data_IF_293584444458
#
_entry.id   IF_293584444458
#
_cell.length_a   1.000
_cell.length_b   1.000
_cell.length_c   1.000
_cell.angle_alpha   90.00
_cell.angle_beta   90.00
_cell.angle_gamma   90.00
#
_symmetry.space_group_name_H-M   'P 1'
#
loop_
_entity.id
_entity.type
_entity.pdbx_description
1 polymer ?
#
# COMPACT_ATOMS: atom_id res chain seq x y z
N UNK A 1 -3.13 23.47 28.24
CA UNK A 1 -2.75 22.24 28.49
C UNK A 1 -2.86 21.74 27.40
N UNK A 2 -2.20 21.04 26.77
CA UNK A 2 -1.94 20.52 25.13
C UNK A 2 -2.24 18.94 24.97
N UNK A 3 -3.61 18.82 24.74
CA UNK A 3 -4.16 17.57 24.13
C UNK A 3 -3.11 17.25 23.19
N UNK A 4 -1.88 16.64 22.76
CA UNK A 4 -1.81 15.87 21.87
C UNK A 4 -2.40 15.20 20.84
N UNK A 5 -3.11 15.62 20.04
CA UNK A 5 -3.72 14.63 19.56
C UNK A 5 -2.91 13.45 18.35
N UNK A 6 -3.21 12.17 18.99
CA UNK A 6 -2.20 11.32 18.52
C UNK A 6 -2.55 11.44 17.04
N UNK A 7 -1.20 11.21 16.07
CA UNK A 7 -1.43 10.70 15.01
C UNK A 7 -2.72 9.89 14.48
N UNK A 8 -2.96 8.78 15.19
CA UNK A 8 -4.23 7.67 15.16
C UNK A 8 -5.38 8.04 15.48
N UNK A 9 -5.58 9.31 15.79
CA UNK A 9 -7.18 9.79 15.71
C UNK A 9 -7.12 10.62 14.75
N UNK A 10 -6.28 11.01 13.85
CA UNK A 10 -6.46 11.55 12.59
C UNK A 10 -7.13 10.78 11.25
N UNK A 11 -6.36 9.76 11.53
CA UNK A 11 -6.25 8.64 10.60
C UNK A 11 -7.60 8.32 10.42
N UNK A 12 -8.56 7.85 9.52
CA UNK A 12 -9.72 7.44 8.89
C UNK A 12 -10.37 6.30 9.88
N UNK A 13 -11.20 6.22 10.48
CA UNK A 13 -11.49 5.33 10.86
C UNK A 13 -11.10 3.89 10.25
N UNK A 14 -10.97 3.10 10.85
CA UNK A 14 -10.62 1.27 9.96
C UNK A 14 -11.77 1.55 9.26
N UNK A 15 -11.77 1.12 8.23
CA UNK A 15 -12.66 0.66 6.89
C UNK A 15 -12.80 -1.24 7.08
N UNK A 16 -14.05 -1.09 7.79
CA UNK A 16 -15.17 -2.28 8.03
C UNK A 16 -14.02 -3.04 7.04
N UNK A 17 -13.21 -4.24 7.73
CA UNK A 17 -12.62 -5.40 6.95
C UNK A 17 -13.24 -5.68 5.98
N UNK A 18 -13.20 -5.62 4.67
CA UNK A 18 -13.81 -5.75 3.59
C UNK A 18 -14.94 -6.46 3.50
N UNK A 19 -16.04 -6.56 3.69
CA UNK A 19 -17.06 -7.54 3.86
C UNK A 19 -17.29 -7.98 3.15
N UNK A 20 -16.66 -9.53 3.30
CA UNK A 20 -16.80 -10.91 2.56
C UNK A 20 -16.97 -11.28 0.99
N UNK A 21 -16.00 -9.79 0.36
CA UNK A 21 -15.82 -10.41 -0.97
C UNK A 21 -15.54 -11.58 -1.04
N UNK A 22 -16.13 -12.61 -1.33
CA UNK A 22 -15.52 -14.17 -1.73
C UNK A 22 -13.95 -13.78 -1.79
N UNK A 23 -12.91 -13.89 -0.64
CA UNK A 23 -11.80 -14.51 -1.04
C UNK A 23 -11.12 -14.65 -2.21
N UNK A 24 -11.32 -14.14 -3.55
CA UNK A 24 -10.78 -15.42 -4.93
C UNK A 24 -9.83 -16.40 -4.99
N UNK A 25 -10.23 -17.55 -4.32
CA UNK A 25 -9.34 -18.65 -3.97
C UNK A 25 -9.04 -19.01 -5.19
N UNK A 26 -8.02 -17.73 -5.51
CA UNK A 26 -7.51 -18.82 -7.35
C UNK A 26 -5.57 -18.73 -6.94
N UNK A 27 -4.99 -19.18 -6.73
CA UNK A 27 -3.82 -19.13 -6.68
C UNK A 27 -3.28 -18.82 -7.98
N UNK A 28 -2.52 -17.85 -7.74
CA UNK A 28 -2.23 -17.34 -8.97
C UNK A 28 -0.27 -17.02 -9.37
N UNK A 29 0.26 -18.02 -9.44
CA UNK A 29 1.33 -17.58 -9.98
C UNK A 29 2.17 -17.31 -11.43
N UNK A 30 3.10 -15.52 -11.12
CA UNK A 30 2.97 -15.28 -13.07
C UNK A 30 4.19 -15.67 -13.17
N UNK A 31 4.38 -15.78 -14.44
CA UNK A 31 5.02 -16.26 -15.80
C UNK A 31 6.76 -16.18 -14.74
N UNK A 32 7.87 -17.43 -14.96
CA UNK A 32 9.07 -17.21 -14.11
C UNK A 32 9.21 -17.59 -12.84
N UNK A 33 8.35 -17.57 -11.96
CA UNK A 33 8.05 -18.04 -10.60
C UNK A 33 8.42 -19.66 -10.64
N UNK A 34 9.48 -19.38 -9.94
CA UNK A 34 10.25 -21.09 -9.90
C UNK A 34 9.64 -22.16 -8.63
N UNK A 35 9.15 -22.91 -8.78
CA UNK A 35 8.67 -23.78 -7.74
C UNK A 35 9.36 -24.98 -7.56
N UNK A 36 9.68 -25.30 -5.77
CA UNK A 36 10.44 -26.57 -5.20
C UNK A 36 9.60 -27.73 -5.99
N UNK A 37 10.68 -28.74 -6.24
CA UNK A 37 10.56 -29.98 -6.61
C UNK A 37 11.75 -30.83 -6.37
N UNK A 38 11.52 -32.57 -6.68
CA UNK A 38 12.56 -33.38 -6.37
C UNK A 38 13.49 -32.76 -7.50
N UNK A 39 13.23 -32.43 -9.13
CA UNK A 39 14.17 -31.86 -9.95
C UNK A 39 15.20 -30.84 -9.68
N UNK A 40 14.72 -30.32 -8.56
CA UNK A 40 15.23 -28.51 -8.05
C UNK A 40 13.94 -27.96 -8.21
N UNK A 41 14.66 -26.25 -8.21
CA UNK A 41 13.17 -24.98 -8.55
C UNK A 41 13.39 -25.33 -9.88
N UNK A 42 11.74 -26.04 -10.39
CA UNK A 42 11.53 -25.53 -11.42
C UNK A 42 10.24 -24.47 -11.93
N UNK A 43 10.13 -23.68 -13.28
CA UNK A 43 9.75 -22.40 -13.45
C UNK A 43 8.39 -22.93 -13.77
N UNK A 44 6.96 -22.21 -13.49
CA UNK A 44 5.84 -22.81 -13.43
C UNK A 44 5.45 -22.61 -14.65
N UNK A 45 5.91 -22.13 -15.81
CA UNK A 45 5.50 -22.89 -16.87
C UNK A 45 6.48 -23.68 -17.82
N UNK A 46 6.90 -24.12 -16.74
CA UNK A 46 7.83 -25.05 -17.36
C UNK A 46 7.69 -26.98 -16.50
N UNK A 47 6.84 -26.53 -15.64
CA UNK A 47 5.73 -27.56 -14.52
C UNK A 47 5.42 -28.76 -15.45
N UNK A 48 5.02 -29.68 -15.05
CA UNK A 48 4.34 -31.16 -15.57
C UNK A 48 3.34 -31.90 -14.72
N UNK A 49 2.29 -31.86 -15.49
CA UNK A 49 1.44 -33.19 -14.38
C UNK A 49 2.53 -34.08 -14.24
N UNK A 50 1.63 -34.95 -12.71
CA UNK A 50 2.72 -35.45 -12.25
C UNK A 50 4.13 -35.41 -11.85
N UNK A 51 5.18 -33.94 -11.80
CA UNK A 51 5.78 -33.57 -11.13
C UNK A 51 5.48 -33.62 -9.80
N UNK A 52 6.82 -34.17 -9.29
CA UNK A 52 6.42 -33.57 -7.59
C UNK A 52 6.99 -32.54 -6.63
N UNK A 53 5.81 -31.76 -6.75
CA UNK A 53 6.27 -30.54 -5.68
C UNK A 53 7.15 -30.72 -4.02
N UNK A 54 7.68 -29.99 -3.72
CA UNK A 54 8.35 -30.29 -2.52
C UNK A 54 7.26 -29.39 -2.20
N UNK A 55 6.53 -29.87 -0.86
CA UNK A 55 5.93 -29.31 -0.01
C UNK A 55 6.36 -29.23 1.85
N UNK A 56 4.99 -28.73 2.17
CA UNK A 56 5.28 -28.45 3.80
C UNK A 56 4.71 -29.74 4.44
N UNK A 57 4.05 -30.48 4.07
CA UNK A 57 3.79 -32.29 4.29
C UNK A 57 4.37 -33.23 3.67
N UNK A 58 5.32 -32.66 2.90
CA UNK A 58 5.80 -34.07 2.35
C UNK A 58 6.10 -33.78 0.40
N UNK A 59 6.57 -34.82 0.04
CA UNK A 59 6.02 -34.42 -1.57
C UNK A 59 4.76 -35.13 -2.38
N UNK A 60 4.69 -33.77 -3.50
CA UNK A 60 2.72 -34.11 -4.22
C UNK A 60 3.08 -34.09 -5.63
N UNK A 61 2.15 -34.45 -6.16
CA UNK A 61 1.97 -34.79 -7.70
C UNK A 61 1.54 -33.12 -7.76
N UNK A 62 2.17 -33.01 -8.55
CA UNK A 62 1.19 -31.89 -9.45
C UNK A 62 0.25 -32.48 -10.86
N UNK A 63 -0.81 -31.63 -10.20
CA UNK A 63 -2.34 -32.85 -10.59
C UNK A 63 -2.55 -31.59 -11.53
N UNK A 64 -2.94 -30.85 -11.96
CA UNK A 64 -3.31 -29.80 -13.10
C UNK A 64 -2.32 -28.23 -13.11
N UNK A 65 -2.17 -27.87 -13.99
CA UNK A 65 -1.66 -27.10 -14.61
C UNK A 65 -2.52 -25.92 -15.47
N UNK A 66 -2.94 -24.74 -14.93
CA UNK A 66 -3.54 -23.72 -15.91
C UNK A 66 -3.07 -22.72 -16.09
N UNK A 67 -2.83 -22.15 -17.22
CA UNK A 67 -2.88 -20.71 -17.34
C UNK A 67 -4.22 -19.81 -17.24
N UNK A 68 -4.23 -18.71 -17.09
CA UNK A 68 -5.32 -17.70 -16.51
C UNK A 68 -4.65 -16.45 -16.81
N UNK A 69 -5.68 -15.41 -16.85
CA UNK A 69 -5.48 -13.93 -16.45
C UNK A 69 -5.66 -13.79 -15.03
N UNK A 70 -4.70 -12.72 -14.74
CA UNK A 70 -5.04 -12.31 -13.50
C UNK A 70 -6.19 -11.71 -13.33
N UNK A 71 -7.01 -11.87 -12.31
CA UNK A 71 -8.05 -11.41 -11.61
C UNK A 71 -7.50 -10.85 -10.48
N UNK A 72 -8.46 -9.53 -9.82
CA UNK A 72 -8.43 -9.06 -8.59
C UNK A 72 -7.44 -7.32 -8.88
N UNK A 73 -6.91 -7.51 -9.75
CA UNK A 73 -6.17 -6.24 -10.03
C UNK A 73 -4.85 -6.44 -10.35
N UNK A 74 -3.66 -5.66 -10.04
CA UNK A 74 -2.17 -5.70 -10.24
C UNK A 74 -2.13 -6.34 -9.04
N UNK A 75 -0.89 -7.51 -10.01
CA UNK A 75 -0.06 -8.41 -9.29
C UNK A 75 0.88 -7.61 -8.05
N UNK A 76 0.89 -8.32 -7.14
CA UNK A 76 2.17 -8.37 -6.11
C UNK A 76 3.47 -8.68 -6.36
N UNK A 77 4.42 -7.90 -6.33
CA UNK A 77 6.03 -8.21 -6.53
C UNK A 77 6.63 -8.03 -4.81
N UNK A 78 7.09 -9.47 -4.08
CA UNK A 78 7.67 -9.49 -3.57
C UNK A 78 9.27 -9.42 -3.80
N UNK A 79 9.67 -8.38 -3.65
CA UNK A 79 11.47 -8.48 -3.98
C UNK A 79 12.25 -9.58 -3.09
N UNK A 80 13.27 -9.89 -3.76
CA UNK A 80 14.22 -11.08 -2.93
C UNK A 80 14.29 -10.49 -1.31
N UNK A 81 14.77 -11.58 -0.53
CA UNK A 81 14.78 -11.15 0.93
C UNK A 81 13.48 -10.61 1.49
N UNK A 82 12.72 -9.80 0.87
CA UNK A 82 11.21 -9.27 1.52
C UNK A 82 11.03 -10.05 3.12
N UNK A 83 11.17 -10.95 3.32
CA UNK A 83 10.74 -12.04 4.35
C UNK A 83 12.35 -12.76 4.82
N UNK A 84 13.18 -11.98 5.00
CA UNK A 84 14.78 -12.29 5.80
C UNK A 84 14.96 -12.65 4.55
N UNK A 85 15.22 -14.49 4.65
CA UNK A 85 16.27 -15.34 3.32
C UNK A 85 15.36 -15.37 2.40
N UNK A 86 14.19 -15.63 2.23
CA UNK A 86 13.34 -15.40 0.94
C UNK A 86 12.26 -14.43 0.70
N UNK A 87 11.48 -14.36 -0.60
CA UNK A 87 11.65 -14.92 -1.77
C UNK A 87 13.31 -15.15 -2.12
N UNK A 88 14.07 -16.14 -2.58
CA UNK A 88 15.56 -15.91 -2.93
C UNK A 88 15.60 -15.06 -4.50
N UNK A 89 14.64 -14.92 -5.25
CA UNK A 89 14.23 -13.68 -6.13
C UNK A 89 13.31 -13.04 -6.03
N UNK A 90 13.61 -11.91 -7.20
CA UNK A 90 11.79 -11.06 -7.12
C UNK A 90 10.36 -12.23 -7.36
N UNK A 91 9.74 -12.38 -6.60
CA UNK A 91 8.30 -13.25 -6.72
C UNK A 91 7.24 -12.60 -6.92
N UNK A 92 6.47 -12.82 -7.86
CA UNK A 92 5.30 -12.24 -8.50
C UNK A 92 4.13 -13.11 -8.67
N UNK A 93 3.11 -12.13 -7.28
CA UNK A 93 1.63 -13.12 -6.97
C UNK A 93 0.50 -12.57 -7.44
N UNK A 94 -0.18 -13.38 -7.64
CA UNK A 94 -2.03 -12.10 -7.72
C UNK A 94 -2.19 -11.67 -6.62
N UNK A 95 -2.75 -11.20 -6.17
CA UNK A 95 -3.03 -10.46 -4.75
C UNK A 95 -3.66 -11.08 -4.15
N UNK A 96 -4.61 -12.04 -4.29
CA UNK A 96 -5.29 -12.65 -3.43
C UNK A 96 -4.39 -13.97 -2.92
N UNK A 97 -3.27 -14.49 -3.35
CA UNK A 97 -3.00 -15.46 -3.32
C UNK A 97 -2.08 -15.69 -1.61
N UNK A 98 -2.26 -16.46 -0.94
CA UNK A 98 -1.99 -16.81 0.40
C UNK A 98 -0.22 -16.85 0.23
N UNK A 99 0.29 -16.20 1.43
CA UNK A 99 1.92 -16.64 1.81
C UNK A 99 1.17 -17.51 2.94
N UNK A 100 2.00 -18.21 3.37
CA UNK A 100 1.76 -19.16 4.32
C UNK A 100 3.14 -18.41 5.86
N UNK A 101 2.34 -17.54 6.97
CA UNK A 101 3.54 -16.94 7.70
C UNK A 101 2.86 -17.25 8.91
N UNK A 102 3.41 -17.16 9.77
CA UNK A 102 2.47 -17.03 11.27
C UNK A 102 1.59 -17.80 11.74
N UNK A 103 1.44 -19.23 11.12
CA UNK A 103 0.55 -20.15 11.38
C UNK A 103 -0.43 -20.06 10.57
N UNK A 104 -0.45 -18.87 9.73
CA UNK A 104 -1.74 -18.90 8.69
C UNK A 104 -1.80 -18.37 7.59
N UNK A 105 -2.65 -18.40 6.66
CA UNK A 105 -2.48 -17.95 5.19
C UNK A 105 -2.90 -16.29 5.00
N UNK A 106 -2.35 -15.82 4.80
CA UNK A 106 -2.72 -14.44 4.27
C UNK A 106 -2.33 -14.38 3.43
N UNK A 107 -3.27 -13.15 2.57
CA UNK A 107 -3.40 -12.82 1.48
C UNK A 107 -2.08 -11.85 1.39
N UNK A 108 -1.02 -12.22 0.03
CA UNK A 108 0.33 -11.07 -0.03
C UNK A 108 -0.25 -9.85 -0.86
N UNK A 109 -1.42 -9.12 -1.35
CA UNK A 109 -2.06 -7.96 -1.37
C UNK A 109 -2.37 -7.09 0.25
N UNK A 110 -2.65 -8.11 0.94
CA UNK A 110 -2.12 -7.53 2.75
C UNK A 110 -1.35 -7.12 3.20
N UNK A 111 -0.39 -7.70 2.59
CA UNK A 111 0.86 -7.57 3.11
C UNK A 111 1.57 -6.48 2.66
N UNK A 112 1.26 -5.72 1.30
CA UNK A 112 1.92 -4.90 0.81
C UNK A 112 2.28 -3.81 2.14
N UNK A 113 3.58 -3.48 1.39
CA UNK A 113 4.26 -2.11 2.11
C UNK A 113 4.99 -1.18 1.42
N UNK A 114 4.39 -1.14 0.35
CA UNK A 114 4.84 -0.02 -0.84
C UNK A 114 6.16 -0.37 -1.15
N UNK A 115 7.66 -0.71 -0.30
CA UNK A 115 8.65 -1.04 -0.27
C UNK A 115 9.66 -2.51 -1.09
N UNK A 116 9.56 -3.62 -0.32
CA UNK A 116 10.02 -4.84 -0.53
C UNK A 116 8.53 -5.86 -1.68
N UNK A 117 7.38 -5.25 -0.98
CA UNK A 117 6.41 -5.68 -1.12
C UNK A 117 5.44 -4.33 -2.01
N UNK A 118 5.18 -5.22 -3.61
CA UNK A 118 4.15 -3.71 -4.04
C UNK A 118 3.68 -4.06 -4.80
N UNK A 119 2.49 -3.68 -4.96
CA UNK A 119 1.05 -3.80 -5.63
C UNK A 119 1.39 -3.23 -7.14
N UNK A 120 2.09 -3.59 -8.19
CA UNK A 120 2.08 -2.61 -9.75
C UNK A 120 2.41 -3.52 -11.23
N UNK A 121 1.89 -2.89 -12.11
CA UNK A 121 1.46 -3.84 -13.32
C UNK A 121 2.48 -4.32 -13.77
N UNK A 122 2.53 -5.61 -13.98
CA UNK A 122 3.24 -6.36 -14.45
C UNK A 122 3.49 -6.30 -16.18
N UNK A 123 4.79 -6.47 -16.33
CA UNK A 123 4.73 -6.55 -17.93
C UNK A 123 4.75 -8.95 -18.44
N UNK A 124 4.47 -8.84 -17.30
CA UNK A 124 4.08 -10.45 -17.57
C UNK A 124 2.74 -10.77 -17.57
N UNK A 125 2.53 -11.21 -18.98
CA UNK A 125 0.77 -11.34 -19.20
C UNK A 125 0.70 -12.80 -18.97
N UNK A 126 1.42 -13.71 -18.17
CA UNK A 126 0.82 -14.97 -18.12
C UNK A 126 0.81 -15.43 -16.67
N UNK A 127 -0.21 -15.64 -16.27
CA UNK A 127 -0.57 -16.36 -14.81
C UNK A 127 -0.83 -17.69 -14.44
N UNK A 128 -0.45 -18.56 -13.90
CA UNK A 128 -0.39 -19.82 -14.03
C UNK A 128 -0.96 -20.02 -12.47
N UNK A 129 -2.18 -21.15 -12.42
CA UNK A 129 -2.82 -22.06 -11.10
C UNK A 129 -2.06 -23.53 -11.26
N UNK A 130 -1.74 -23.90 -9.99
CA UNK A 130 -1.27 -25.25 -9.84
C UNK A 130 -2.07 -26.09 -8.82
N UNK A 131 -2.53 -26.89 -9.40
CA UNK A 131 -3.08 -27.88 -7.87
C UNK A 131 -2.14 -29.20 -7.54
N UNK A 132 -2.46 -29.45 -6.89
CA UNK A 132 -2.06 -30.78 -6.13
C UNK A 132 -2.54 -31.76 -5.67
N UNK A 133 -1.94 -33.00 -5.85
CA UNK A 133 -3.18 -34.39 -5.19
C UNK A 133 -3.53 -33.72 -3.70
N UNK A 134 -4.71 -33.31 -3.24
CA UNK A 134 -4.51 -31.76 -2.31
C UNK A 134 -4.05 -30.69 -1.79
N UNK A 135 -4.68 -30.01 -1.08
CA UNK A 135 -4.39 -28.49 -0.71
C UNK A 135 -2.87 -29.06 0.14
N UNK A 136 -2.08 -28.16 -0.25
CA UNK A 136 -0.69 -27.47 0.74
C UNK A 136 -0.22 -26.63 0.34
N UNK A 137 0.88 -26.47 0.95
CA UNK A 137 2.33 -25.32 0.88
C UNK A 137 3.40 -25.70 0.13
N UNK A 138 3.84 -24.86 -1.09
CA UNK A 138 4.49 -25.08 -1.86
C UNK A 138 5.71 -24.13 -1.54
N UNK A 139 6.96 -24.08 -2.01
CA UNK A 139 7.89 -23.25 -1.60
C UNK A 139 8.20 -22.40 -3.14
N UNK A 140 7.91 -21.41 -3.59
CA UNK A 140 7.86 -20.35 -4.48
C UNK A 140 9.50 -19.36 -4.25
N UNK A 141 10.26 -19.71 -5.14
CA UNK A 141 11.32 -18.82 -5.03
C UNK A 141 12.11 -19.21 -3.67
N UNK A 142 11.64 -20.14 -2.65
CA UNK A 142 11.79 -20.93 -1.53
C UNK A 142 10.80 -20.03 -0.36
N UNK A 143 9.64 -19.51 -0.76
CA UNK A 143 8.68 -18.51 0.14
C UNK A 143 7.74 -19.37 -0.38
N UNK A 144 7.18 -20.00 1.05
CA UNK A 144 6.12 -20.84 1.38
C UNK A 144 4.09 -20.44 1.48
N UNK A 145 3.96 -20.64 0.38
CA UNK A 145 2.85 -20.06 -0.29
C UNK A 145 1.69 -21.00 -0.63
N UNK A 146 0.54 -21.21 -0.69
CA UNK A 146 -0.58 -22.03 -0.98
C UNK A 146 -0.67 -22.81 -2.48
N UNK A 147 -1.16 -23.73 -2.90
CA UNK A 147 -1.07 -24.55 -3.67
C UNK A 147 -2.89 -25.28 -3.39
N UNK A 148 -3.25 -25.50 -4.68
CA UNK A 148 -4.79 -26.46 -4.74
C UNK A 148 -5.84 -25.86 -4.74
N UNK A 149 -7.00 -26.28 -5.64
CA UNK A 149 -8.00 -26.09 -5.92
C UNK A 149 -9.47 -25.63 -5.00
N UNK A 150 -9.00 -26.12 -3.73
CA UNK A 150 -10.10 -25.89 -2.95
C UNK A 150 -9.54 -25.57 -1.68
N UNK A 151 -9.71 -24.63 -0.79
CA UNK A 151 -9.53 -24.08 0.63
C UNK A 151 -9.15 -25.86 1.31
N UNK A 152 -7.75 -25.75 1.58
CA UNK A 152 -7.16 -26.61 2.62
C UNK A 152 -7.88 -26.59 3.72
N UNK A 153 -9.10 -27.84 3.78
CA UNK A 153 -9.29 -28.55 5.23
C UNK A 153 -8.08 -28.87 6.08
N UNK A 154 -6.99 -28.90 5.61
CA UNK A 154 -5.31 -29.23 6.46
C UNK A 154 -4.33 -27.93 5.96
N UNK A 155 -4.76 -27.00 5.44
CA UNK A 155 -3.97 -25.76 4.98
C UNK A 155 -4.16 -24.40 6.36
N UNK A 156 -3.05 -24.07 7.01
CA UNK A 156 -3.49 -23.08 7.76
C UNK A 156 -4.50 -22.28 8.17
N UNK A 157 -4.94 -21.88 8.67
CA UNK A 157 -5.87 -20.86 8.89
C UNK A 157 -6.26 -19.59 7.91
N UNK A 158 -7.09 -19.19 7.01
CA UNK A 158 -6.64 -17.38 6.94
C UNK A 158 -6.73 -16.44 8.21
N UNK A 159 -5.61 -16.10 8.10
CA UNK A 159 -4.84 -14.89 8.96
C UNK A 159 -5.79 -13.75 8.92
N UNK A 160 -5.90 -12.99 10.28
CA UNK A 160 -6.91 -12.02 10.70
C UNK A 160 -6.42 -11.55 11.94
N UNK A 161 -6.91 -10.07 11.96
CA UNK A 161 -6.43 -9.35 12.93
C UNK A 161 -4.76 -8.55 13.51
N UNK A 162 -4.57 -9.68 14.74
CA UNK A 162 -3.35 -9.36 15.31
C UNK A 162 -2.36 -10.85 14.38
N UNK A 163 -2.63 -11.51 14.03
CA UNK A 163 -1.56 -12.32 12.76
C UNK A 163 -1.44 -11.64 11.51
N UNK A 164 -1.99 -10.76 11.18
CA UNK A 164 -1.77 -10.25 9.62
C UNK A 164 -0.80 -8.75 10.54
N UNK A 165 -1.38 -8.28 11.67
CA UNK A 165 -0.39 -6.96 12.15
C UNK A 165 0.49 -7.25 12.68
N UNK A 166 0.83 -8.31 12.97
CA UNK A 166 2.01 -8.77 13.72
C UNK A 166 3.10 -9.21 12.58
N UNK A 167 2.95 -9.76 11.21
CA UNK A 167 3.37 -9.54 10.14
C UNK A 167 4.10 -8.62 9.87
N UNK A 168 2.33 -7.84 9.27
CA UNK A 168 2.98 -6.52 8.54
C UNK A 168 4.36 -5.84 9.56
N UNK A 169 4.13 -5.75 11.26
CA UNK A 169 5.39 -4.55 11.99
C UNK A 169 6.55 -5.17 11.98
N UNK A 170 6.75 -6.53 11.62
CA UNK A 170 8.04 -7.07 11.03
C UNK A 170 8.93 -6.87 9.58
N UNK A 171 7.70 -6.85 8.61
CA UNK A 171 8.09 -6.84 7.30
C UNK A 171 8.14 -4.94 6.98
N UNK A 172 8.03 -4.33 8.03
CA UNK A 172 7.85 -2.97 8.35
C UNK A 172 9.27 -2.41 8.71
N UNK A 173 9.81 -3.44 9.91
CA UNK A 173 11.02 -3.36 10.84
C UNK A 173 12.21 -3.31 9.58
N UNK A 174 11.83 -4.78 9.23
CA UNK A 174 12.96 -5.28 8.12
C UNK A 174 12.91 -4.55 6.84
N UNK A 175 12.53 -3.15 6.72
CA UNK A 175 12.58 -2.13 5.53
C UNK A 175 13.68 -1.45 5.84
N UNK A 176 12.92 -0.59 7.29
CA UNK A 176 13.73 -0.18 8.09
C UNK A 176 14.97 0.03 8.26
N UNK A 177 15.50 -1.57 8.73
CA UNK A 177 16.77 -2.28 8.79
C UNK A 177 17.75 -2.20 7.52
N UNK A 178 16.80 -1.83 6.40
CA UNK A 178 17.58 -1.98 5.30
C UNK A 178 18.22 -0.42 4.78
N UNK A 179 17.57 0.47 5.80
CA UNK A 179 18.17 1.85 5.97
C UNK A 179 16.75 3.03 5.32
N UNK A 180 15.54 2.70 5.24
CA UNK A 180 14.71 3.23 4.95
C UNK A 180 14.41 3.83 5.88
N UNK A 181 13.80 5.05 5.89
CA UNK A 181 13.20 5.64 6.96
C UNK A 181 11.68 6.22 6.70
N UNK A 182 10.76 6.75 8.01
CA UNK A 182 9.68 7.32 7.76
C UNK A 182 9.92 8.51 8.59
N UNK A 183 9.07 9.14 7.64
CA UNK A 183 8.77 10.98 7.58
C UNK A 183 7.09 11.41 8.26
N UNK A 184 7.20 11.90 9.02
CA UNK A 184 5.58 12.98 9.11
C UNK A 184 5.82 14.13 8.11
N UNK A 185 6.44 14.35 7.57
CA UNK A 185 6.27 15.31 6.58
C UNK A 185 5.95 15.34 5.47
N UNK A 186 4.79 16.05 5.00
CA UNK A 186 4.07 16.02 3.61
C UNK A 186 5.04 16.24 2.52
N UNK A 187 5.79 17.31 2.56
CA UNK A 187 5.70 18.49 1.64
C UNK A 187 4.79 18.73 1.05
N UNK A 188 4.14 19.54 1.52
CA UNK A 188 2.89 20.71 0.60
C UNK A 188 3.93 21.56 0.12
N UNK A 189 2.99 21.49 -1.30
CA UNK A 189 3.34 23.28 -1.98
C UNK A 189 2.36 23.11 -2.77
N UNK A 190 1.85 24.32 -3.46
CA UNK A 190 1.18 25.07 -4.28
C UNK A 190 1.88 24.96 -5.81
N UNK A 191 1.64 24.24 -6.69
CA UNK A 191 1.74 24.01 -8.03
C UNK A 191 1.09 25.18 -9.22
N UNK A 192 1.53 26.22 -9.35
CA UNK A 192 0.76 27.09 -10.55
C UNK A 192 1.68 27.24 -11.66
N UNK A 193 1.09 27.29 -13.00
CA UNK A 193 1.64 26.58 -14.16
C UNK A 193 2.64 26.09 -14.19
N UNK A 194 3.05 24.96 -13.62
CA UNK A 194 3.81 24.00 -13.74
C UNK A 194 5.01 24.70 -12.67
N UNK A 195 4.89 26.23 -11.51
CA UNK A 195 5.81 26.60 -11.14
C UNK A 195 5.66 26.13 -9.34
N UNK A 196 6.66 25.60 -8.78
CA UNK A 196 6.38 25.56 -7.42
C UNK A 196 6.62 26.39 -6.58
N UNK A 197 5.43 26.83 -5.78
CA UNK A 197 5.30 27.93 -4.29
C UNK A 197 4.96 27.28 -3.18
N UNK A 198 6.36 27.26 -2.44
CA UNK A 198 6.17 27.15 -0.68
C UNK A 198 5.29 27.70 0.18
N UNK A 199 4.72 26.81 0.85
CA UNK A 199 3.52 27.79 1.84
C UNK A 199 4.44 28.07 2.59
N UNK A 200 3.96 29.84 2.91
CA UNK A 200 4.39 30.17 4.08
C UNK A 200 3.55 29.89 5.54
N UNK A 201 4.28 29.08 6.42
CA UNK A 201 3.89 28.39 7.61
C UNK A 201 2.81 29.35 8.66
N UNK A 202 1.94 29.32 8.75
CA UNK A 202 1.46 30.73 9.78
C UNK A 202 1.35 29.94 11.55
N UNK A 203 0.73 28.87 11.08
CA UNK A 203 1.28 27.74 12.62
C UNK A 203 1.16 26.01 12.28
N UNK A 204 1.38 25.16 13.69
CA UNK A 204 1.21 24.21 13.31
C UNK A 204 -0.03 23.70 12.81
N UNK A 205 0.40 22.77 11.50
CA UNK A 205 -1.11 22.67 10.81
C UNK A 205 -1.99 23.32 9.73
N UNK A 206 -1.36 24.79 9.58
CA UNK A 206 -1.92 25.68 8.95
C UNK A 206 -0.91 26.50 7.90
N UNK A 207 -1.15 26.70 6.75
CA UNK A 207 -0.12 27.11 5.61
C UNK A 207 -0.75 27.90 4.72
N UNK A 208 -0.58 28.79 4.55
CA UNK A 208 -0.70 29.74 3.35
C UNK A 208 -0.31 29.71 2.29
N UNK A 209 -0.59 29.87 0.69
CA UNK A 209 0.46 29.73 -0.39
C UNK A 209 -0.28 31.39 -0.71
N UNK A 210 1.07 32.14 -1.61
CA UNK A 210 0.29 33.22 -2.44
C UNK A 210 1.11 32.97 -3.41
N UNK A 211 0.06 33.41 -4.25
CA UNK A 211 0.55 33.37 -5.71
C UNK A 211 0.94 34.95 -6.23
N UNK A 212 1.89 35.02 -6.79
CA UNK A 212 1.89 36.97 -7.51
C UNK A 212 1.01 37.47 -8.51
N UNK A 213 0.58 36.35 -9.17
CA UNK A 213 -0.37 37.31 -10.06
C UNK A 213 -1.24 35.83 -10.35
N UNK A 214 -2.68 36.02 -10.86
CA UNK A 214 -3.88 35.10 -11.12
C UNK A 214 -3.01 34.05 -11.86
N UNK A 215 -3.52 32.31 -12.08
CA UNK A 215 -3.13 32.02 -12.28
C UNK A 215 -4.17 30.50 -12.86
N UNK A 216 -3.89 30.26 -14.24
CA UNK A 216 -5.11 28.87 -14.67
C UNK A 216 -5.23 27.85 -14.02
N UNK A 217 -3.31 27.05 -13.79
CA UNK A 217 -3.62 25.87 -12.91
C UNK A 217 -2.92 25.58 -11.98
N UNK A 218 -4.04 25.61 -11.15
CA UNK A 218 -3.55 25.75 -9.35
C UNK A 218 -3.61 24.38 -8.99
N UNK A 219 -2.74 23.55 -8.27
CA UNK A 219 -2.76 22.02 -8.13
C UNK A 219 -1.81 22.14 -6.57
N UNK A 220 -2.48 21.80 -5.66
CA UNK A 220 -2.43 21.46 -4.09
C UNK A 220 -1.25 19.84 -3.53
N UNK A 221 0.24 20.18 -3.94
CA UNK A 221 0.69 18.64 -4.05
C UNK A 221 1.41 18.59 -2.62
N UNK A 222 1.34 17.10 -2.70
CA UNK A 222 1.99 16.65 -1.34
C UNK A 222 2.75 15.21 -1.35
N UNK A 223 3.22 14.79 -0.45
CA UNK A 223 3.48 13.24 -0.36
C UNK A 223 2.47 12.52 -0.49
N UNK A 224 3.01 11.14 -0.88
CA UNK A 224 1.43 10.13 -0.83
C UNK A 224 2.10 9.45 -0.03
N UNK A 225 0.79 8.76 1.27
CA UNK A 225 1.31 7.67 2.01
C UNK A 225 0.16 6.70 1.85
N UNK A 226 -0.03 5.24 1.76
CA UNK A 226 -1.14 4.41 1.89
C UNK A 226 -1.05 3.53 3.51
N UNK A 227 -1.99 4.12 3.97
CA UNK A 227 -2.09 3.96 5.60
C UNK A 227 -1.66 2.34 5.82
N UNK A 228 -2.29 1.45 4.96
CA UNK A 228 -1.98 -0.50 5.08
C UNK A 228 -0.70 -1.02 4.89
N UNK A 229 0.07 -0.03 4.18
CA UNK A 229 1.31 -0.20 3.84
C UNK A 229 3.13 0.21 5.10
N UNK A 230 2.46 1.10 6.08
CA UNK A 230 3.24 1.54 6.52
C UNK A 230 2.20 1.60 8.39
N UNK A 231 1.24 1.23 8.11
CA UNK A 231 0.51 0.95 9.60
C UNK A 231 0.04 -0.56 10.13
N UNK A 232 0.25 -1.43 10.80
CA UNK A 232 0.17 -2.36 10.76
C UNK A 232 -1.45 -2.88 10.87
N UNK A 233 -1.65 -2.18 11.72
CA UNK A 233 -3.39 -2.05 11.81
C UNK A 233 -4.53 -1.57 10.79
N UNK A 234 -3.58 -0.72 9.99
CA UNK A 234 -4.81 -0.41 9.25
C UNK A 234 -5.36 -1.21 7.92
N UNK A 235 -5.91 -1.46 7.00
CA UNK A 235 -6.76 -1.71 5.67
C UNK A 235 -7.31 -0.78 4.88
N UNK A 236 -6.65 0.66 5.50
CA UNK A 236 -7.20 1.42 4.35
C UNK A 236 -5.64 1.68 3.43
N UNK A 237 -6.33 1.14 1.72
CA UNK A 237 -5.13 1.09 1.06
C UNK A 237 -5.62 2.47 0.20
N UNK A 238 -5.98 3.41 0.38
CA UNK A 238 -6.24 4.77 -0.77
C UNK A 238 -4.74 5.30 -0.17
N UNK A 239 -4.08 5.71 -1.46
CA UNK A 239 -3.33 7.00 -1.85
C UNK A 239 -3.58 8.02 -1.09
N UNK A 240 -3.26 8.88 0.33
CA UNK A 240 -3.59 9.32 1.04
C UNK A 240 -2.29 10.76 1.18
N UNK A 241 -2.59 11.90 0.45
CA UNK A 241 -2.06 12.97 0.81
C UNK A 241 -2.13 13.85 1.49
N UNK A 242 -2.60 15.02 1.44
CA UNK A 242 -2.98 16.13 2.85
C UNK A 242 -4.39 15.76 3.37
N UNK A 243 -4.65 15.66 5.02
CA UNK A 243 -5.84 16.05 4.91
C UNK A 243 -6.22 16.87 5.60
N UNK A 244 -7.06 17.77 4.87
CA UNK A 244 -7.59 19.49 4.97
C UNK A 244 -9.14 19.39 5.70
N UNK A 245 -8.61 20.15 6.80
CA UNK A 245 -10.08 20.11 7.93
C UNK A 245 -10.71 20.93 7.69
N UNK A 246 -9.67 22.32 7.06
CA UNK A 246 -10.26 23.35 6.54
C UNK A 246 -9.25 24.10 5.50
N UNK A 247 -10.67 24.87 4.41
CA UNK A 247 -9.65 25.69 2.89
C UNK A 247 -10.25 27.01 2.51
N UNK A 248 -9.34 27.76 2.58
CA UNK A 248 -10.10 29.50 2.12
C UNK A 248 -9.50 29.53 0.78
N UNK A 249 -9.71 30.04 0.13
CA UNK A 249 -9.41 30.88 -1.00
C UNK A 249 -9.86 32.46 -1.23
N UNK A 250 -8.69 33.02 -1.44
CA UNK A 250 -8.77 34.41 -1.85
C UNK A 250 -9.96 35.30 -0.23
N UNK A 251 -9.78 34.44 0.95
CA UNK A 251 -10.52 35.08 1.79
C UNK A 251 -11.99 34.34 2.35
N UNK A 252 -12.53 33.53 1.25
CA UNK A 252 -13.84 32.73 1.10
C UNK A 252 -13.79 31.28 1.69
N UNK A 253 -14.47 30.88 2.25
CA UNK A 253 -14.17 29.69 2.80
C UNK A 253 -15.01 28.68 2.00
N UNK A 254 -14.22 27.52 1.37
CA UNK A 254 -14.39 26.43 0.39
C UNK A 254 -14.97 25.46 1.36
N UNK A 255 -16.29 25.11 1.20
CA UNK A 255 -16.94 23.39 1.60
C UNK A 255 -16.34 22.80 1.44
N UNK A 256 -15.90 21.27 2.44
CA UNK A 256 -14.81 20.25 1.95
C UNK A 256 -16.33 19.26 1.16
N UNK A 257 -16.86 19.34 1.22
CA UNK A 257 -18.33 18.33 0.59
C UNK A 257 -18.13 19.30 -1.07
N UNK A 258 -17.72 20.39 -0.96
CA UNK A 258 -18.05 21.25 -2.39
C UNK A 258 -17.86 20.52 -3.10
N UNK A 259 -18.71 20.46 -4.73
CA UNK A 259 -18.54 19.72 -5.90
C UNK A 259 -17.48 20.53 -6.70
N UNK A 260 -16.75 21.57 -6.18
CA UNK A 260 -15.43 22.78 -6.97
C UNK A 260 -14.30 21.49 -6.51
N UNK A 261 -14.19 20.71 -5.94
CA UNK A 261 -12.96 19.89 -4.88
C UNK A 261 -13.03 18.49 -5.67
N UNK A 262 -13.12 18.34 -6.62
CA UNK A 262 -12.79 16.90 -7.47
C UNK A 262 -11.51 15.83 -7.96
N UNK A 263 -11.07 16.85 -8.76
CA UNK A 263 -9.74 16.20 -9.39
C UNK A 263 -8.60 16.36 -7.85
N UNK A 264 -8.71 14.93 -7.64
CA UNK A 264 -7.39 14.70 -6.47
C UNK A 264 -8.04 15.12 -5.05
N UNK A 265 -9.08 14.61 -5.25
CA UNK A 265 -9.97 14.81 -3.74
C UNK A 265 -10.22 13.46 -3.49
N UNK A 266 -10.53 12.74 -2.47
CA UNK A 266 -11.17 11.72 -2.34
C UNK A 266 -12.33 12.34 -1.56
N UNK A 267 -13.63 11.34 -1.43
CA UNK A 267 -14.57 11.54 -0.49
C UNK A 267 -14.54 12.16 0.64
N UNK A 268 -15.85 13.69 0.94
CA UNK A 268 -15.55 13.96 2.30
C UNK A 268 -15.72 12.75 3.15
N UNK A 269 -15.30 13.06 5.04
CA UNK A 269 -15.52 12.08 5.56
C UNK A 269 -15.57 13.25 6.66
N UNK A 270 -16.46 12.68 7.77
CA UNK A 270 -17.29 13.28 8.85
C UNK A 270 -17.99 12.50 9.47
N UNK A 271 -17.60 12.24 10.70
CA UNK A 271 -18.63 11.37 12.19
C UNK A 271 -19.93 12.33 12.74
N UNK A 272 -20.70 12.23 13.10
CA UNK A 272 -21.67 13.50 13.67
C UNK A 272 -20.86 13.98 15.07
N UNK A 273 -20.47 14.86 14.77
CA UNK A 273 -19.81 15.54 16.23
C UNK A 273 -18.30 16.17 16.32
N UNK A 274 -17.79 15.02 14.47
CA UNK A 274 -16.65 15.42 14.35
C UNK A 274 -16.42 16.69 13.27
N UNK A 275 -14.78 17.34 13.20
CA UNK A 275 -15.04 18.37 12.08
C UNK A 275 -14.76 17.48 11.12
N UNK A 276 -15.35 18.09 9.54
CA UNK A 276 -15.40 17.50 8.54
C UNK A 276 -14.14 17.28 8.10
N UNK A 277 -13.56 16.72 7.35
CA UNK A 277 -12.71 16.42 6.34
C UNK A 277 -12.18 15.81 5.06
N UNK A 278 -11.35 16.27 4.74
CA UNK A 278 -11.44 15.82 2.99
C UNK A 278 -9.66 15.60 2.85
N UNK A 279 -9.66 14.23 2.31
CA UNK A 279 -8.04 13.86 2.06
C UNK A 279 -7.69 14.14 0.30
N UNK A 280 -6.80 14.73 0.11
CA UNK A 280 -6.24 15.04 -1.50
C UNK A 280 -5.55 13.55 -1.89
N UNK A 281 -5.20 13.34 -2.72
CA UNK A 281 -4.70 12.04 -3.76
C UNK A 281 -3.05 12.49 -4.00
N UNK A 282 -2.55 13.28 -3.10
CA UNK A 282 -1.49 14.03 -3.72
C UNK A 282 -1.13 15.10 -4.47
N UNK A 283 -1.71 15.38 -5.04
CA UNK A 283 -1.88 16.28 -6.48
C UNK A 283 -3.69 16.52 -6.52
N UNK A 284 -4.20 17.59 -6.16
CA UNK A 284 -5.57 18.07 -5.71
C UNK A 284 -6.14 19.42 -6.25
N UNK A 285 -6.74 19.87 -7.44
CA UNK A 285 -6.69 20.74 -7.88
C UNK A 285 -7.52 21.75 -7.44
N UNK A 286 -7.44 22.68 -7.35
CA UNK A 286 -8.27 24.26 -6.94
C UNK A 286 -8.53 25.15 -8.09
N UNK A 287 -9.29 25.62 -7.73
CA UNK A 287 -10.11 26.60 -8.12
C UNK A 287 -8.91 28.18 -9.01
N UNK A 288 -9.32 28.26 -10.38
CA UNK A 288 -8.29 29.19 -10.59
C UNK A 288 -8.37 30.27 -10.72
N UNK A 289 -7.36 30.93 -10.72
CA UNK A 289 -7.11 32.79 -10.55
C UNK A 289 -7.36 32.77 -8.68
N UNK A 290 -6.95 32.34 -8.14
CA UNK A 290 -6.65 32.31 -6.79
C UNK A 290 -5.37 33.02 -6.70
N UNK A 291 -5.06 34.30 -5.63
CA UNK A 291 -4.23 34.69 -4.86
C UNK A 291 -3.46 34.23 -3.68
N UNK A 292 -4.57 33.97 -3.02
CA UNK A 292 -4.19 33.30 -1.75
C UNK A 292 -4.87 31.99 -1.03
N UNK A 293 -4.32 30.73 -0.84
CA UNK A 293 -5.29 29.35 -0.35
C UNK A 293 -4.10 29.36 1.03
N UNK A 294 -5.11 29.21 1.62
CA UNK A 294 -5.21 28.78 2.95
C UNK A 294 -5.88 27.79 3.59
N UNK A 295 -4.75 26.58 4.23
CA UNK A 295 -5.15 25.52 4.69
C UNK A 295 -4.92 25.42 5.58
N UNK A 296 -5.99 24.57 6.35
CA UNK A 296 -5.24 23.79 7.75
C UNK A 296 -5.50 22.47 7.64
N UNK A 297 -4.58 21.67 8.45
CA UNK A 297 -4.38 20.51 7.95
C UNK A 297 -4.28 19.29 9.18
N UNK A 298 -5.14 18.40 9.43
CA UNK A 298 -5.08 17.49 10.43
C UNK A 298 -3.75 16.39 10.13
N UNK A 299 -3.14 16.01 11.27
CA UNK A 299 -1.61 14.92 11.25
C UNK A 299 -1.89 14.41 10.21
N UNK A 300 -1.15 13.36 9.17
CA UNK A 300 -1.21 12.73 8.31
C UNK A 300 0.35 11.59 8.26
N UNK A 301 0.53 11.20 7.79
CA UNK A 301 1.70 10.25 7.34
C UNK A 301 1.69 8.77 8.06
N UNK A 302 2.89 8.08 8.31
CA UNK A 302 4.18 8.17 8.17
C UNK A 302 4.61 8.13 6.63
N UNK A 303 5.26 8.69 5.92
CA UNK A 303 6.14 8.48 4.34
C UNK A 303 7.34 7.68 4.48
N UNK A 304 7.19 6.67 3.69
CA UNK A 304 8.79 6.23 3.00
C UNK A 304 9.54 7.42 2.76
N UNK A 305 10.76 6.86 3.34
CA UNK A 305 11.68 8.09 2.60
C UNK A 305 13.28 6.77 2.56
N UNK A 306 13.56 6.92 0.90
CA UNK A 306 14.70 6.42 0.42
C UNK A 306 16.18 6.31 1.78
N UNK A 307 16.71 5.57 1.61
CA UNK A 307 17.91 5.52 3.12
C UNK A 307 18.92 6.71 2.01
N UNK A 308 19.04 7.13 0.92
CA UNK A 308 19.79 8.54 0.40
C UNK A 308 19.47 9.72 0.30
N UNK A 309 17.85 9.74 0.40
CA UNK A 309 16.99 10.73 0.40
C UNK A 309 17.45 11.94 1.14
N UNK A 310 17.91 13.44 0.75
CA UNK A 310 18.76 14.08 1.29
C UNK A 310 17.61 14.55 2.73
N UNK A 311 18.17 15.20 3.65
CA UNK A 311 17.36 15.67 4.94
C UNK A 311 16.37 16.75 3.95
N UNK A 312 15.41 17.10 4.36
CA UNK A 312 14.87 18.68 3.76
C UNK A 312 15.51 19.41 4.51
N UNK A 313 16.08 20.79 3.73
CA UNK A 313 16.96 21.64 4.39
C UNK A 313 16.57 21.79 5.05
N UNK A 314 15.46 22.32 6.23
CA UNK A 314 14.60 22.64 6.88
C UNK A 314 15.11 22.06 8.04
N UNK A 315 15.41 21.12 8.97
CA UNK A 315 15.55 20.69 9.89
C UNK A 315 16.86 21.07 10.28
N UNK A 316 17.88 21.77 9.59
CA UNK A 316 19.22 22.09 10.51
C UNK A 316 19.28 23.08 10.88
N UNK A 317 18.80 23.70 11.42
CA UNK A 317 18.14 25.66 11.85
C UNK A 317 18.48 25.22 13.46
N UNK A 318 17.93 24.33 14.27
CA UNK A 318 18.06 24.71 15.89
C UNK A 318 18.70 22.74 16.41
N UNK A 319 20.18 22.95 16.20
CA UNK A 319 21.44 22.57 17.37
C UNK A 319 22.16 23.30 17.45
#
# INVERSE_FOLDING_TARGET
MSLRLDPSDCLPPQAAAPTDAPFGAQTCFLRGTRIATVRGEVEVEALRVGDLAVTASGLRPVTRIERRGLNGGDPVRILARAFGETPRRDLWLGPGHGVAAEGALIPVAALANGVTLRREASGRAEAYGLELDGPDIVFAEGLPVEAGAARADRALAPGRGAVVEGLKTRLIEAVLAQGHGLTDDADPCLMADGARIEPVRLSQGRLAFITPAPRDDLVLTSRVFTPAHVLPASADDRALGLCVTRLQIDGDEIALDSTELDEGWHAPEGAAGAPERRWTRGAARLRPGARCVIVDLAPGGPYWRAPDAPLDPVVALFG
#
